data_IF_543704519110
#
_entry.id   IF_543704519110
#
_cell.length_a   1.000
_cell.length_b   1.000
_cell.length_c   1.000
_cell.angle_alpha   90.00
_cell.angle_beta   90.00
_cell.angle_gamma   90.00
#
_symmetry.space_group_name_H-M   'P 1'
#
loop_
_entity.id
_entity.type
_entity.pdbx_description
1 polymer ?
#
# COMPACT_ATOMS: atom_id res chain seq x y z
N UNK A 1 -12.04 -12.13 -15.68
CA UNK A 1 -11.25 -12.50 -14.32
C UNK A 1 -10.77 -11.28 -14.07
N UNK A 2 -10.28 -9.96 -13.68
CA UNK A 2 -9.80 -8.86 -13.60
C UNK A 2 -8.62 -9.02 -12.28
N UNK A 3 -7.73 -7.75 -12.48
CA UNK A 3 -6.99 -7.65 -11.75
C UNK A 3 -7.17 -5.68 -11.04
N UNK A 4 -6.35 -5.66 -10.04
CA UNK A 4 -6.62 -4.45 -9.30
C UNK A 4 -5.55 -4.60 -7.79
N UNK A 5 -4.70 -3.54 -7.52
CA UNK A 5 -3.88 -3.45 -6.93
C UNK A 5 -4.77 -2.58 -5.57
N UNK A 6 -3.67 -3.47 -3.93
CA UNK A 6 -3.98 -3.01 -2.89
C UNK A 6 -2.80 -1.91 -2.43
N UNK A 7 -3.01 -0.50 -2.34
CA UNK A 7 -1.87 -0.07 -1.66
C UNK A 7 -2.16 0.23 -0.66
N UNK A 8 -0.91 -0.16 0.31
CA UNK A 8 -0.68 0.21 2.02
C UNK A 8 0.16 1.31 2.10
N UNK A 9 0.04 2.33 2.68
CA UNK A 9 1.01 3.10 3.29
C UNK A 9 2.30 2.59 3.91
N UNK A 10 2.49 1.49 3.88
CA UNK A 10 3.87 1.01 4.39
C UNK A 10 4.97 0.63 3.16
N UNK A 11 5.56 1.01 3.05
CA UNK A 11 7.03 1.09 2.25
C UNK A 11 8.30 0.20 2.52
N UNK A 12 8.90 1.27 3.74
CA UNK A 12 9.88 0.99 3.99
C UNK A 12 9.89 1.39 5.45
N UNK A 13 10.23 0.13 6.18
CA UNK A 13 10.10 0.76 7.72
C UNK A 13 10.72 1.43 8.23
N UNK A 14 11.82 1.86 8.19
CA UNK A 14 13.05 2.89 7.73
C UNK A 14 12.30 4.53 7.77
N UNK A 15 12.03 4.69 6.60
CA UNK A 15 11.71 5.51 5.79
C UNK A 15 10.09 5.96 6.17
N UNK A 16 9.77 5.36 6.31
CA UNK A 16 7.97 5.58 6.90
C UNK A 16 8.10 6.26 8.71
N UNK A 17 9.13 5.98 9.26
CA UNK A 17 9.02 6.20 10.49
C UNK A 17 9.93 7.18 10.45
N UNK A 18 11.28 7.66 9.33
CA UNK A 18 11.77 8.96 9.26
C UNK A 18 10.97 10.13 8.27
N UNK A 19 9.60 9.75 7.84
CA UNK A 19 8.85 10.80 7.47
C UNK A 19 8.10 10.81 8.58
N UNK A 20 7.43 10.74 9.67
CA UNK A 20 6.85 10.80 10.46
C UNK A 20 7.60 11.38 11.27
N UNK A 21 8.71 11.47 11.51
CA UNK A 21 9.80 11.99 12.37
C UNK A 21 9.73 13.50 12.05
N UNK A 22 9.79 13.60 10.47
CA UNK A 22 10.21 15.20 9.57
C UNK A 22 8.87 15.49 10.12
N UNK A 23 7.40 15.36 10.05
CA UNK A 23 6.49 15.74 10.04
C UNK A 23 6.38 16.35 11.23
N UNK A 24 5.99 15.79 12.39
CA UNK A 24 5.85 15.38 13.52
C UNK A 24 6.82 16.75 14.48
N UNK A 25 7.97 16.04 13.95
CA UNK A 25 9.01 17.13 14.98
C UNK A 25 9.20 16.89 16.70
N UNK A 26 8.57 15.59 16.62
CA UNK A 26 8.71 15.05 17.96
C UNK A 26 8.60 13.26 18.20
N UNK A 27 9.81 12.79 18.32
CA UNK A 27 10.07 11.14 18.70
C UNK A 27 8.57 10.52 18.85
N UNK A 28 8.37 10.98 20.22
CA UNK A 28 7.41 10.28 20.67
C UNK A 28 5.92 10.03 20.24
N UNK A 29 5.39 11.32 19.29
CA UNK A 29 4.39 11.67 18.43
C UNK A 29 4.76 10.44 16.57
N UNK A 30 5.47 10.28 16.48
CA UNK A 30 6.21 10.70 15.56
C UNK A 30 5.86 8.71 15.95
N UNK A 31 6.38 7.85 16.77
CA UNK A 31 5.95 6.54 16.72
C UNK A 31 4.96 6.39 17.25
N UNK A 32 3.68 6.87 17.38
CA UNK A 32 2.64 7.25 17.70
C UNK A 32 2.14 6.90 16.24
N UNK A 33 2.27 7.46 15.56
CA UNK A 33 1.34 7.79 13.78
C UNK A 33 2.12 6.87 12.96
N UNK A 34 3.40 6.36 13.34
CA UNK A 34 3.39 5.36 12.32
C UNK A 34 2.74 3.87 13.31
N UNK A 35 2.65 3.83 14.38
CA UNK A 35 1.55 2.69 14.36
C UNK A 35 0.28 2.82 14.36
N UNK A 36 -0.55 3.83 14.04
CA UNK A 36 -1.75 4.52 13.30
C UNK A 36 -1.23 4.14 11.99
N UNK A 37 -0.40 4.25 11.42
CA UNK A 37 -0.28 3.49 9.96
C UNK A 37 -0.37 2.35 9.50
N UNK A 38 0.47 1.90 10.51
CA UNK A 38 0.40 -0.16 10.94
C UNK A 38 -1.14 -0.71 11.04
N UNK A 39 -1.42 -0.07 11.81
CA UNK A 39 -2.93 -0.34 12.37
C UNK A 39 -3.56 -0.27 11.13
N UNK A 40 -3.91 0.80 10.29
CA UNK A 40 -4.68 1.20 9.41
C UNK A 40 -4.71 0.23 8.03
N UNK A 41 -3.08 -0.20 7.77
CA UNK A 41 -2.57 -1.40 6.89
C UNK A 41 -3.11 -2.96 7.36
N UNK A 42 -3.17 -3.11 8.79
CA UNK A 42 -3.67 -4.19 9.16
C UNK A 42 -4.94 -4.24 8.66
N UNK A 43 -5.86 -3.39 9.45
CA UNK A 43 -6.99 -3.41 9.05
C UNK A 43 -7.66 -3.60 7.72
N UNK A 44 -6.83 -2.91 6.73
CA UNK A 44 -7.40 -2.67 4.96
C UNK A 44 -6.95 -4.29 4.66
N UNK A 45 -5.87 -5.16 5.23
CA UNK A 45 -5.41 -6.50 4.42
C UNK A 45 -6.77 -7.44 5.21
N UNK A 46 -7.24 -6.83 6.67
CA UNK A 46 -8.67 -7.57 6.98
C UNK A 46 -10.07 -7.34 6.10
N UNK A 47 -10.03 -6.15 5.89
CA UNK A 47 -11.38 -5.97 4.74
C UNK A 47 -11.13 -7.00 3.46
N UNK A 48 -9.70 -7.05 3.05
CA UNK A 48 -9.77 -7.09 1.49
C UNK A 48 -9.97 -9.11 2.18
N UNK A 49 -9.15 -9.78 3.38
CA UNK A 49 -9.56 -10.91 3.56
C UNK A 49 -10.80 -11.33 3.67
N UNK A 50 -11.92 -10.73 4.58
CA UNK A 50 -13.20 -10.53 4.98
C UNK A 50 -14.17 -10.75 3.24
N UNK A 51 -13.94 -9.78 2.11
CA UNK A 51 -14.41 -9.86 1.38
C UNK A 51 -14.19 -11.43 -0.19
N UNK A 52 -13.06 -11.50 0.48
CA UNK A 52 -12.57 -13.10 -0.31
C UNK A 52 -12.49 -13.74 0.13
N UNK A 53 -13.35 -14.49 1.29
CA UNK A 53 -13.75 -15.22 1.90
C UNK A 53 -14.83 -16.24 1.07
N UNK A 54 -14.54 -17.36 0.67
CA UNK A 54 -15.05 -18.47 -0.50
C UNK A 54 -14.95 -17.79 -1.93
N UNK A 55 -14.30 -17.02 -2.02
CA UNK A 55 -14.06 -16.58 -3.37
C UNK A 55 -12.94 -17.60 -4.03
N UNK A 56 -12.57 -17.45 -5.23
CA UNK A 56 -12.08 -17.68 -6.46
C UNK A 56 -11.29 -16.59 -6.59
N UNK A 57 -9.70 -16.47 -5.54
CA UNK A 57 -8.44 -15.60 -6.31
C UNK A 57 -7.62 -15.60 -6.29
N UNK A 58 -6.89 -15.15 -6.66
CA UNK A 58 -5.25 -15.16 -7.12
C UNK A 58 -4.38 -13.63 -5.99
N UNK A 59 -3.70 -13.87 -5.58
CA UNK A 59 -2.53 -13.01 -5.26
C UNK A 59 -1.24 -13.04 -5.50
N UNK A 60 -1.21 -12.23 -6.40
CA UNK A 60 0.83 -11.53 -6.01
C UNK A 60 1.12 -10.63 -5.92
N UNK A 61 2.08 -10.59 -5.42
CA UNK A 61 2.34 -9.24 -4.29
C UNK A 61 4.23 -9.29 -4.11
N UNK A 62 4.60 -8.15 -4.06
CA UNK A 62 6.31 -7.91 -4.20
C UNK A 62 6.04 -6.32 -3.34
N UNK A 63 7.44 -6.01 -3.09
CA UNK A 63 7.75 -4.67 -2.37
C UNK A 63 6.87 -3.35 -2.67
N UNK A 64 6.26 -3.35 -3.51
CA UNK A 64 5.40 -2.48 -3.99
C UNK A 64 4.25 -2.19 -4.35
N UNK A 65 3.15 -3.91 -4.65
CA UNK A 65 1.62 -3.52 -4.60
C UNK A 65 1.28 -4.80 -4.19
N UNK A 66 0.31 -5.38 -3.77
CA UNK A 66 -0.37 -6.39 -3.57
C UNK A 66 -1.80 -6.41 -5.04
N UNK A 67 -1.43 -7.29 -6.17
CA UNK A 67 -2.53 -7.84 -6.99
C UNK A 67 -3.20 -8.62 -6.54
N UNK A 68 -4.24 -8.41 -6.90
CA UNK A 68 -5.62 -9.16 -6.76
C UNK A 68 -6.47 -9.35 -7.89
N UNK A 69 -6.43 -10.77 -8.11
CA UNK A 69 -7.43 -11.26 -9.25
C UNK A 69 -8.40 -11.85 -9.16
N UNK A 70 -10.02 -11.57 -9.38
CA UNK A 70 -10.71 -12.63 -9.22
C UNK A 70 -12.05 -12.78 -10.06
N UNK A 71 -13.19 -12.81 -9.79
CA UNK A 71 -14.74 -12.82 -10.70
C UNK A 71 -14.82 -10.86 -10.55
N UNK A 72 -15.15 -10.65 -12.00
CA UNK A 72 -15.17 -9.02 -12.41
C UNK A 72 -15.96 -8.81 -11.37
N UNK A 73 -17.01 -9.02 -11.21
CA UNK A 73 -18.14 -8.13 -10.25
C UNK A 73 -17.35 -8.30 -8.36
N UNK A 74 -16.62 -9.03 -8.39
CA UNK A 74 -15.97 -9.02 -6.81
C UNK A 74 -15.31 -7.69 -7.17
N UNK A 75 -13.83 -7.65 -7.65
CA UNK A 75 -13.07 -6.40 -8.26
C UNK A 75 -13.63 -5.27 -8.58
N UNK A 76 -14.51 -5.35 -9.52
CA UNK A 76 -15.62 -4.35 -9.26
C UNK A 76 -16.14 -3.88 -8.24
N UNK A 77 -16.40 -4.95 -7.30
CA UNK A 77 -16.99 -4.28 -5.99
C UNK A 77 -16.05 -3.80 -4.88
N UNK A 78 -14.77 -4.13 -4.63
CA UNK A 78 -13.91 -3.77 -4.24
C UNK A 78 -13.35 -2.44 -4.89
N UNK A 79 -13.07 -2.19 -5.63
CA UNK A 79 -12.90 -0.86 -6.35
C UNK A 79 -13.77 0.08 -6.14
N UNK A 80 -15.28 0.08 -6.54
CA UNK A 80 -16.37 0.85 -6.64
C UNK A 80 -16.49 0.82 -4.74
N UNK A 81 -15.91 0.31 -3.60
CA UNK A 81 -15.87 0.29 -2.37
C UNK A 81 -14.33 1.65 -2.23
N UNK A 82 -13.38 1.61 -2.98
CA UNK A 82 -12.48 1.79 -2.86
C UNK A 82 -11.45 1.10 -2.44
N UNK A 83 -11.81 0.09 -1.94
CA UNK A 83 -10.59 -0.83 -1.54
C UNK A 83 -9.52 -1.52 -2.25
N UNK A 84 -10.12 -1.37 -3.40
CA UNK A 84 -8.62 -1.42 -4.42
C UNK A 84 -8.81 -0.37 -5.58
N UNK A 85 -7.93 -0.55 -6.14
CA UNK A 85 -7.19 0.54 -7.35
C UNK A 85 -7.42 -0.51 -8.62
N UNK A 86 -7.65 0.24 -9.87
CA UNK A 86 -7.31 -0.57 -11.29
C UNK A 86 -6.16 -0.53 -11.43
N UNK A 87 -5.13 -1.49 -12.06
CA UNK A 87 -3.95 -1.76 -12.46
C UNK A 87 -3.61 -0.46 -13.58
N UNK A 88 -3.64 0.50 -13.44
CA UNK A 88 -2.94 1.63 -15.07
C UNK A 88 -2.14 0.74 -15.58
N UNK A 89 -2.68 -0.01 -16.34
CA UNK A 89 -1.35 -0.48 -17.80
C UNK A 89 -0.68 1.01 -18.54
N UNK A 90 -0.03 2.17 -17.40
CA UNK A 90 0.41 3.40 -18.07
C UNK A 90 1.57 3.55 -17.13
N UNK A 91 1.66 3.04 -16.33
CA UNK A 91 3.09 3.57 -14.85
C UNK A 91 4.08 2.64 -15.87
N UNK A 92 4.19 2.62 -17.20
CA UNK A 92 5.61 1.92 -17.15
C UNK A 92 6.37 3.09 -18.00
N UNK A 93 7.70 2.79 -17.10
CA UNK A 93 9.25 4.09 -18.07
C UNK A 93 8.55 5.53 -17.26
N UNK A 94 9.43 5.60 -16.18
CA UNK A 94 10.14 6.62 -15.72
C UNK A 94 10.62 7.27 -14.31
N UNK A 95 11.58 6.48 -13.94
CA UNK A 95 12.82 6.81 -12.64
C UNK A 95 13.86 7.50 -13.37
N UNK A 96 13.81 8.85 -13.03
CA UNK A 96 15.35 9.89 -13.45
C UNK A 96 16.19 9.07 -12.22
N UNK A 97 17.08 8.44 -12.39
CA UNK A 97 18.06 8.31 -11.65
C UNK A 97 18.57 9.43 -11.14
N UNK A 98 18.42 10.24 -9.86
CA UNK A 98 18.92 11.07 -9.26
C UNK A 98 19.45 10.92 -7.52
N UNK A 99 21.08 10.29 -7.61
CA UNK A 99 21.75 9.85 -6.77
C UNK A 99 22.05 11.58 -6.11
N UNK A 100 21.44 11.39 -4.75
CA UNK A 100 21.93 12.55 -3.93
C UNK A 100 21.79 12.51 -2.81
N UNK A 101 22.90 11.85 -2.21
CA UNK A 101 23.45 11.46 -0.59
C UNK A 101 23.59 12.81 -0.32
N UNK A 102 22.95 12.99 0.90
CA UNK A 102 22.66 14.13 1.81
C UNK A 102 23.79 13.67 2.96
N UNK A 103 24.53 14.44 3.21
CA UNK A 103 25.65 14.27 4.32
C UNK A 103 25.11 15.62 4.94
N UNK A 104 24.88 15.06 6.26
CA UNK A 104 24.39 16.24 7.29
C UNK A 104 25.23 16.30 8.00
N UNK A 105 26.58 17.46 8.08
CA UNK A 105 27.17 18.09 9.31
C UNK A 105 26.81 18.06 10.04
#
# INVERSE_FOLDING_TARGET
>A
MKWAELHLPYFKQGDDLAHWLRKTRQPVAALEAHAEQLDWSAARLRQVKEAIVGQKVQIDADTHVICISGPDGLIDGMVRSGLLEFTSDDDADDEPDDGGWNEIF
#
